data_IF_635200431978
#
_entry.id   IF_635200431978
#
_cell.length_a   1.000
_cell.length_b   1.000
_cell.length_c   1.000
_cell.angle_alpha   90.00
_cell.angle_beta   90.00
_cell.angle_gamma   90.00
#
_symmetry.space_group_name_H-M   'P 1'
#
loop_
_entity.id
_entity.type
_entity.pdbx_description
1 polymer ?
#
# COMPACT_ATOMS: atom_id res chain seq x y z
N UNK A 1 -13.18 9.41 7.46
CA UNK A 1 -12.71 9.90 6.32
C UNK A 1 -11.19 11.03 7.64
N UNK A 2 -12.00 11.69 8.47
CA UNK A 2 -10.93 12.46 8.84
C UNK A 2 -9.59 12.29 9.12
N UNK A 3 -9.34 10.94 10.38
CA UNK A 3 -8.14 10.25 10.74
C UNK A 3 -7.16 10.04 9.08
N UNK A 4 -8.19 10.43 7.87
CA UNK A 4 -7.30 9.81 6.61
C UNK A 4 -6.77 11.07 6.00
N UNK A 5 -6.96 12.40 6.38
CA UNK A 5 -6.75 13.93 5.47
C UNK A 5 -5.13 13.79 5.25
N UNK A 6 -4.39 13.65 6.36
CA UNK A 6 -2.79 13.08 6.16
C UNK A 6 -2.26 12.48 4.70
N UNK A 7 -3.21 11.62 4.67
CA UNK A 7 -3.00 10.74 2.79
C UNK A 7 -3.27 12.05 1.26
N UNK A 8 -4.32 12.92 1.85
CA UNK A 8 -4.69 13.94 0.81
C UNK A 8 -4.09 14.93 0.03
N UNK A 9 -3.36 14.55 -1.20
CA UNK A 9 -2.34 15.66 -1.64
C UNK A 9 -1.39 14.62 -2.74
N UNK A 10 -0.69 15.00 -3.17
CA UNK A 10 0.54 14.52 -4.06
C UNK A 10 1.69 14.57 -3.81
N UNK A 11 2.17 13.24 -4.10
CA UNK A 11 3.45 12.51 -3.20
C UNK A 11 4.44 12.13 -4.69
N UNK A 12 5.89 12.09 -4.25
CA UNK A 12 6.57 11.39 -4.92
C UNK A 12 6.70 9.90 -3.90
N UNK A 13 7.06 9.13 -4.73
CA UNK A 13 6.34 7.33 -4.68
C UNK A 13 8.50 7.09 -4.67
N UNK A 14 8.90 6.13 -3.95
CA UNK A 14 9.70 5.13 -3.96
C UNK A 14 9.49 4.17 -3.50
N UNK A 15 9.57 2.84 -4.65
CA UNK A 15 9.08 1.57 -4.35
C UNK A 15 10.57 0.96 -4.34
N UNK A 16 10.99 0.17 -3.14
CA UNK A 16 12.10 -0.73 -3.36
C UNK A 16 11.94 -2.32 -2.62
N UNK A 17 11.51 -2.85 -4.10
CA UNK A 17 11.10 -4.68 -3.82
C UNK A 17 11.98 -5.28 -3.80
N UNK A 18 11.74 -6.63 -2.62
CA UNK A 18 13.32 -7.19 -2.61
C UNK A 18 14.16 -6.23 -1.73
N UNK A 19 14.20 -5.22 -0.60
CA UNK A 19 15.14 -4.35 -0.45
C UNK A 19 16.70 -5.11 0.19
N UNK A 20 16.21 -6.54 0.67
CA UNK A 20 17.44 -7.25 1.15
C UNK A 20 18.15 -7.80 -0.23
N UNK A 21 17.70 -7.74 -1.41
CA UNK A 21 18.57 -8.45 -2.66
C UNK A 21 19.57 -7.67 -2.88
N UNK A 22 20.57 -8.00 -3.02
CA UNK A 22 21.90 -7.48 -3.79
C UNK A 22 21.53 -6.90 -5.14
N UNK A 23 20.63 -6.83 -5.79
CA UNK A 23 19.76 -5.70 -6.51
C UNK A 23 18.75 -5.66 -6.13
N UNK A 24 18.50 -4.57 -6.10
CA UNK A 24 16.81 -4.81 -5.22
C UNK A 24 16.57 -4.33 -6.30
N UNK A 25 14.90 -4.43 -7.26
CA UNK A 25 14.55 -3.20 -8.30
C UNK A 25 13.43 -2.48 -7.27
N UNK A 26 13.91 -1.12 -7.87
CA UNK A 26 13.20 0.03 -7.40
C UNK A 26 12.67 1.12 -8.86
N UNK A 27 11.68 0.90 -8.08
CA UNK A 27 10.21 1.90 -9.05
C UNK A 27 10.07 3.38 -8.11
N UNK A 28 9.75 4.36 -9.22
CA UNK A 28 9.77 5.86 -8.57
C UNK A 28 8.69 6.51 -9.17
N UNK A 29 7.97 7.47 -8.98
CA UNK A 29 6.46 7.00 -9.64
C UNK A 29 6.06 8.59 -8.41
N UNK A 30 4.51 9.44 -9.04
CA UNK A 30 4.07 10.31 -8.50
C UNK A 30 2.24 9.88 -7.90
N UNK A 31 2.45 9.89 -6.82
CA UNK A 31 0.63 9.28 -6.28
C UNK A 31 -0.20 10.32 -6.13
N UNK A 32 -1.20 10.54 -6.46
CA UNK A 32 -1.95 11.56 -6.07
C UNK A 32 -3.05 10.99 -5.37
N UNK A 33 -3.53 11.61 -4.18
CA UNK A 33 -4.68 11.08 -3.26
C UNK A 33 -5.83 12.20 -3.24
N UNK A 34 -6.79 11.73 -3.57
CA UNK A 34 -8.01 13.19 -3.53
C UNK A 34 -9.39 12.05 -2.87
N UNK A 35 -10.14 12.75 -2.24
CA UNK A 35 -11.64 12.64 -1.85
C UNK A 35 -12.59 12.30 -3.16
N UNK A 36 -13.42 11.42 -3.67
CA UNK A 36 -13.78 10.62 -4.76
C UNK A 36 -15.41 10.08 -4.12
N UNK A 37 -16.19 10.17 -5.16
CA UNK A 37 -17.44 9.70 -5.17
C UNK A 37 -18.28 10.46 -4.26
N UNK A 38 -18.37 11.62 -4.03
CA UNK A 38 -18.95 12.23 -2.88
C UNK A 38 -18.72 12.43 -1.52
N UNK A 39 -17.13 12.28 -1.58
CA UNK A 39 -16.31 11.82 -0.01
C UNK A 39 -16.18 10.49 0.58
N UNK A 40 -16.78 9.41 0.35
CA UNK A 40 -17.28 8.55 0.59
C UNK A 40 -15.96 7.53 0.34
N UNK A 41 -14.77 7.65 -0.60
CA UNK A 41 -13.54 7.29 -0.83
C UNK A 41 -12.70 8.07 -0.92
N UNK A 42 -11.20 7.50 -0.51
CA UNK A 42 -10.20 8.25 -0.93
C UNK A 42 -9.75 7.32 -2.39
N UNK A 43 -9.67 8.33 -3.24
CA UNK A 43 -8.96 7.41 -4.61
C UNK A 43 -7.71 7.98 -4.50
N UNK A 44 -6.76 7.00 -4.63
CA UNK A 44 -4.79 7.49 -5.05
C UNK A 44 -4.62 6.56 -5.88
N UNK A 45 -4.32 7.29 -6.87
CA UNK A 45 -3.45 7.17 -8.53
C UNK A 45 -1.90 7.30 -8.36
N UNK A 46 -1.45 6.08 -8.69
CA UNK A 46 0.25 6.18 -9.10
C UNK A 46 0.39 6.19 -10.28
N UNK A 47 1.21 7.08 -10.91
CA UNK A 47 2.02 7.25 -11.96
C UNK A 47 3.44 6.65 -12.04
N UNK A 48 4.00 5.71 -11.95
CA UNK A 48 5.72 5.24 -12.18
C UNK A 48 6.20 4.58 -13.09
N UNK A 49 7.81 4.46 -12.83
CA UNK A 49 8.32 4.08 -14.02
C UNK A 49 9.09 3.32 -13.78
N UNK A 50 8.90 2.21 -13.81
CA UNK A 50 10.04 0.31 -13.47
C UNK A 50 11.23 0.97 -13.90
N UNK A 51 12.46 0.14 -13.15
CA UNK A 51 13.75 -0.18 -13.39
C UNK A 51 14.02 -0.26 -15.12
N UNK A 52 13.45 -0.96 -16.25
CA UNK A 52 13.09 -1.00 -17.13
C UNK A 52 12.81 0.09 -18.26
N UNK A 53 12.25 1.33 -17.14
CA UNK A 53 11.55 2.44 -17.89
C UNK A 53 10.08 2.55 -18.79
N UNK A 54 9.46 1.19 -18.32
CA UNK A 54 8.07 0.98 -18.31
C UNK A 54 7.13 1.65 -17.60
N UNK A 55 6.49 2.13 -17.83
CA UNK A 55 5.03 3.08 -17.04
C UNK A 55 4.06 2.31 -16.63
N UNK A 56 3.98 2.65 -15.48
CA UNK A 56 2.90 1.84 -14.65
C UNK A 56 1.91 2.72 -14.02
N UNK A 57 0.81 2.37 -14.32
CA UNK A 57 -0.11 3.09 -13.27
C UNK A 57 -0.72 2.43 -12.12
N UNK A 58 -1.27 2.30 -11.22
CA UNK A 58 -2.06 1.99 -9.94
C UNK A 58 -3.24 2.69 -9.56
N UNK A 59 -3.90 2.16 -9.67
CA UNK A 59 -5.43 2.67 -8.62
C UNK A 59 -5.75 2.14 -7.60
N UNK A 60 -5.93 2.34 -6.14
CA UNK A 60 -7.32 1.61 -5.37
C UNK A 60 -7.69 2.97 -4.83
N UNK A 61 -8.77 2.62 -3.87
CA UNK A 61 -9.74 3.27 -2.90
C UNK A 61 -10.04 2.85 -1.70
N UNK A 62 -9.80 4.03 -0.65
CA UNK A 62 -9.75 3.71 0.19
C UNK A 62 -11.34 4.08 1.35
N UNK A 63 -11.89 3.12 2.40
CA UNK A 63 -13.12 3.50 2.51
C UNK A 63 -13.52 3.26 3.88
N UNK A 64 -14.20 3.70 4.83
CA UNK A 64 -14.55 3.28 5.99
C UNK A 64 -15.74 2.43 5.67
N UNK A 65 -15.49 0.79 6.01
CA UNK A 65 -16.67 0.02 6.58
C UNK A 65 -17.13 0.30 8.25
N UNK A 66 -18.32 0.40 8.05
CA UNK A 66 -18.80 0.67 9.52
C UNK A 66 -19.65 -0.38 10.54
N UNK A 67 -19.73 -1.55 9.52
CA UNK A 67 -20.43 -2.52 10.23
C UNK A 67 -19.00 -3.57 10.54
N UNK A 68 -18.04 -3.48 10.30
CA UNK A 68 -17.06 -4.35 10.85
C UNK A 68 -16.08 -3.40 11.43
N UNK A 69 -16.38 -1.93 11.55
CA UNK A 69 -15.31 -0.79 12.00
C UNK A 69 -14.58 -0.92 11.43
N UNK A 70 -14.24 -0.58 10.71
CA UNK A 70 -12.56 -0.72 9.86
C UNK A 70 -12.22 0.20 8.61
N UNK A 71 -11.20 0.66 8.35
CA UNK A 71 -10.93 0.59 6.65
C UNK A 71 -10.55 -0.51 5.93
N UNK A 72 -11.32 -0.16 4.30
CA UNK A 72 -10.90 -0.86 3.92
C UNK A 72 -10.22 -0.61 2.17
N UNK A 73 -9.24 -1.11 1.70
CA UNK A 73 -9.16 -0.64 0.68
C UNK A 73 -9.14 -1.69 -0.76
N UNK A 74 -9.75 -1.30 -1.92
CA UNK A 74 -10.03 -1.49 -2.97
C UNK A 74 -8.98 -1.16 -3.65
N UNK A 75 -8.14 -2.30 -4.05
CA UNK A 75 -7.05 -2.29 -5.45
C UNK A 75 -7.74 -2.47 -6.42
N UNK A 76 -8.56 -1.82 -7.64
CA UNK A 76 -9.58 -2.19 -8.45
C UNK A 76 -8.82 -1.90 -10.15
N UNK A 77 -7.62 -1.15 -10.12
CA UNK A 77 -6.68 -1.08 -11.67
C UNK A 77 -5.44 -1.03 -10.94
N UNK A 78 -4.94 -1.96 -12.37
CA UNK A 78 -3.43 -2.11 -12.65
C UNK A 78 -3.34 -1.69 -14.05
N UNK A 79 -2.16 -1.14 -14.67
CA UNK A 79 -1.94 -2.21 -15.97
C UNK A 79 -0.46 -2.74 -15.80
N UNK A 80 -0.53 -3.37 -14.45
CA UNK A 80 0.24 -4.79 -13.85
C UNK A 80 -0.98 -5.44 -13.08
N UNK A 81 -0.90 -7.17 -13.63
CA UNK A 81 -1.90 -7.85 -13.07
C UNK A 81 -1.55 -8.15 -11.50
N UNK A 82 -2.46 -8.62 -11.00
CA UNK A 82 -1.93 -9.55 -9.47
C UNK A 82 -3.11 -8.97 -8.38
N UNK A 83 -4.29 -7.83 -8.36
CA UNK A 83 -4.70 -6.70 -7.28
C UNK A 83 -5.39 -7.78 -6.75
N UNK A 84 -5.23 -7.46 -5.60
CA UNK A 84 -6.01 -7.88 -4.25
C UNK A 84 -6.50 -6.79 -3.57
N UNK A 85 -8.09 -7.35 -2.97
CA UNK A 85 -8.52 -6.59 -1.92
C UNK A 85 -7.67 -6.81 -0.46
N UNK A 86 -7.86 -5.61 0.26
CA UNK A 86 -6.91 -5.51 1.05
C UNK A 86 -7.84 -4.75 2.14
N UNK A 87 -7.89 -5.45 3.49
CA UNK A 87 -8.42 -4.79 4.47
C UNK A 87 -7.33 -4.11 5.40
N UNK A 88 -7.19 -3.14 6.03
CA UNK A 88 -7.01 -2.35 7.11
C UNK A 88 -7.63 -2.10 8.45
N UNK A 89 -6.50 -2.11 9.71
CA UNK A 89 -6.98 -1.77 10.54
C UNK A 89 -6.28 -0.38 10.84
N UNK A 90 -6.23 0.54 11.84
CA UNK A 90 -5.79 1.91 12.09
C UNK A 90 -5.41 1.28 13.77
N UNK A 91 -4.17 1.62 13.98
CA UNK A 91 -3.66 1.33 15.36
C UNK A 91 -4.70 2.53 16.40
N UNK A 92 -4.75 2.43 17.60
CA UNK A 92 -5.59 3.81 18.18
C UNK A 92 -4.73 4.83 18.23
N UNK A 93 -3.35 5.21 17.76
CA UNK A 93 -2.61 6.18 17.69
C UNK A 93 -3.23 7.15 16.31
N UNK A 94 -3.88 6.25 15.50
CA UNK A 94 -3.44 7.28 13.66
C UNK A 94 -2.35 7.31 13.00
N UNK A 95 -1.47 6.83 13.52
CA UNK A 95 -0.47 6.77 12.75
C UNK A 95 0.16 5.54 11.77
N UNK A 96 0.17 4.45 12.72
CA UNK A 96 0.21 3.00 11.79
C UNK A 96 -1.09 2.77 11.19
N UNK A 97 -1.07 1.69 10.01
CA UNK A 97 -2.25 1.17 9.37
C UNK A 97 -1.51 -0.08 9.22
N UNK A 98 -1.98 -1.33 9.81
CA UNK A 98 -2.04 -2.89 9.44
C UNK A 98 -2.87 -3.16 8.43
N UNK A 99 -2.34 -3.81 7.49
CA UNK A 99 -3.11 -3.95 6.01
C UNK A 99 -2.38 -5.15 5.67
N UNK A 100 -4.08 -6.03 5.68
CA UNK A 100 -4.04 -7.45 5.63
C UNK A 100 -4.76 -8.14 4.01
N UNK A 101 -4.08 -8.94 3.54
CA UNK A 101 -4.60 -9.61 2.58
C UNK A 101 -6.17 -9.91 2.78
N UNK A 102 -7.16 -9.93 2.65
CA UNK A 102 -8.44 -10.78 2.88
C UNK A 102 -7.86 -12.13 2.22
N UNK A 103 -7.93 -13.09 1.79
CA UNK A 103 -7.37 -14.39 1.29
C UNK A 103 -6.21 -14.71 1.05
N UNK A 104 -5.67 -15.89 1.36
CA UNK A 104 -4.55 -16.28 0.61
C UNK A 104 -4.66 -16.28 -0.89
N UNK A 105 -2.95 -16.10 -1.49
CA UNK A 105 -3.24 -16.37 -3.10
C UNK A 105 -2.24 -17.64 -3.19
N UNK A 106 -2.15 -17.87 -4.53
CA UNK A 106 -1.00 -18.72 -5.40
C UNK A 106 -0.04 -18.07 -6.33
N UNK A 107 1.45 -18.31 -6.12
CA UNK A 107 1.86 -17.54 -6.63
C UNK A 107 3.26 -18.72 -6.86
N UNK A 108 3.40 -19.07 -8.18
CA UNK A 108 4.31 -20.18 -8.16
C UNK A 108 4.61 -21.49 -7.99
N UNK A 109 2.91 -21.99 -7.52
CA UNK A 109 2.43 -23.30 -7.00
C UNK A 109 2.52 -23.01 -5.27
N UNK A 110 2.73 -21.68 -4.74
CA UNK A 110 3.01 -21.80 -2.85
C UNK A 110 1.90 -20.74 -2.73
N UNK A 111 1.28 -21.17 -1.97
CA UNK A 111 0.35 -20.40 -0.91
C UNK A 111 0.97 -19.29 0.01
N UNK A 112 0.53 -17.87 -0.64
CA UNK A 112 0.83 -16.89 -0.09
C UNK A 112 0.03 -15.98 0.77
N UNK A 113 0.04 -15.54 1.84
CA UNK A 113 -0.41 -14.22 2.45
C UNK A 113 0.16 -12.90 2.41
N UNK A 114 -0.29 -11.98 2.39
CA UNK A 114 0.54 -10.31 2.60
C UNK A 114 -0.35 -9.99 3.61
N UNK A 115 0.94 -9.27 4.41
CA UNK A 115 0.86 -8.27 5.18
C UNK A 115 1.40 -6.53 5.29
N UNK A 116 1.42 -5.58 5.39
CA UNK A 116 2.11 -4.65 5.14
C UNK A 116 1.32 -3.55 6.16
N UNK A 117 2.34 -2.88 6.32
CA UNK A 117 1.90 -1.44 7.68
C UNK A 117 1.90 -0.42 6.97
N UNK A 118 1.56 0.86 6.49
CA UNK A 118 1.29 2.11 6.47
C UNK A 118 1.49 3.15 7.97
N UNK A 119 3.12 3.70 7.81
CA UNK A 119 3.18 4.61 8.99
C UNK A 119 3.33 5.77 8.23
N UNK A 120 3.22 6.88 9.32
CA UNK A 120 3.43 8.14 9.59
C UNK A 120 4.70 8.81 9.59
N UNK A 121 5.57 8.54 8.86
CA UNK A 121 6.94 8.91 9.88
C UNK A 121 7.12 10.23 10.38
N UNK A 122 6.52 10.97 9.08
CA UNK A 122 6.76 12.52 9.78
C UNK A 122 5.41 13.72 8.64
N UNK A 123 4.83 14.45 8.84
CA UNK A 123 3.71 15.40 8.48
C UNK A 123 3.43 14.93 6.46
N UNK A 124 5.16 15.27 6.26
CA UNK A 124 5.19 14.97 4.72
C UNK A 124 5.70 13.80 4.17
N UNK A 125 5.79 12.65 5.29
CA UNK A 125 6.13 11.57 4.56
C UNK A 125 5.90 9.93 5.50
N UNK A 126 5.46 9.20 4.54
CA UNK A 126 4.67 7.88 4.52
C UNK A 126 6.00 6.47 4.29
N UNK A 127 6.04 5.77 4.87
CA UNK A 127 6.38 4.42 4.70
C UNK A 127 5.79 3.19 4.98
N UNK A 128 5.62 2.79 3.50
CA UNK A 128 4.60 1.36 3.29
C UNK A 128 5.36 0.39 3.17
N UNK A 129 5.20 -0.68 4.07
CA UNK A 129 6.22 -1.70 4.28
C UNK A 129 5.68 -3.14 3.65
N UNK A 130 5.68 -3.84 3.31
CA UNK A 130 5.36 -5.23 2.97
C UNK A 130 5.84 -6.16 3.20
N UNK A 131 5.41 -7.68 3.50
CA UNK A 131 6.07 -8.59 3.85
C UNK A 131 5.05 -9.16 3.56
N UNK A 132 5.72 -10.99 2.49
CA UNK A 132 5.03 -11.86 1.95
C UNK A 132 5.36 -13.03 2.66
N UNK A 133 4.73 -13.61 2.70
CA UNK A 133 4.26 -15.54 3.60
C UNK A 133 4.66 -15.29 4.56
N UNK A 134 3.73 -16.24 5.33
CA UNK A 134 4.08 -17.45 7.02
C UNK A 134 2.75 -18.13 6.83
N UNK A 135 3.65 -19.61 7.21
CA UNK A 135 2.30 -20.79 8.11
C UNK A 135 2.07 -20.14 9.29
N UNK A 136 2.36 -18.79 9.34
CA UNK A 136 2.37 -18.37 10.91
C UNK A 136 1.81 -17.23 10.54
N UNK A 137 1.29 -16.54 11.98
CA UNK A 137 0.26 -15.44 12.31
C UNK A 137 0.91 -14.00 12.81
N UNK A 138 2.49 -14.38 12.93
CA UNK A 138 3.08 -13.23 13.51
C UNK A 138 4.71 -12.78 12.10
N UNK A 139 3.95 -11.18 11.99
CA UNK A 139 4.31 -10.42 10.50
C UNK A 139 6.43 -10.37 11.46
N UNK A 140 6.48 -10.21 12.55
CA UNK A 140 7.73 -9.83 12.96
C UNK A 140 9.11 -10.25 12.31
N UNK A 141 8.66 -11.88 11.98
CA UNK A 141 9.77 -12.33 11.30
C UNK A 141 9.91 -12.08 10.24
N UNK A 142 8.81 -11.85 8.95
CA UNK A 142 8.48 -12.25 8.23
C UNK A 142 9.53 -11.14 7.24
N UNK A 143 9.97 -12.24 5.59
CA UNK A 143 11.46 -10.81 5.00
C UNK A 143 10.32 -9.61 4.47
N UNK A 144 10.90 -8.65 4.75
CA UNK A 144 10.33 -7.44 3.90
C UNK A 144 10.51 -7.85 2.19
N UNK A 145 9.05 -7.79 1.40
CA UNK A 145 8.97 -7.92 0.50
C UNK A 145 9.22 -6.53 -0.45
N UNK A 146 8.57 -5.69 -0.16
CA UNK A 146 8.67 -4.33 -0.43
C UNK A 146 9.08 -2.92 0.32
N UNK A 147 9.81 -2.03 0.33
CA UNK A 147 9.93 -0.42 1.03
C UNK A 147 9.05 0.38 -0.37
N UNK A 148 7.83 1.30 0.58
CA UNK A 148 7.54 2.11 -0.32
C UNK A 148 7.83 3.44 0.20
N UNK A 149 8.26 4.81 -0.20
CA UNK A 149 8.29 5.83 0.84
C UNK A 149 7.25 6.85 -0.01
N UNK A 150 6.59 7.47 0.81
CA UNK A 150 6.02 8.34 0.11
C UNK A 150 6.62 9.81 0.62
N UNK A 151 7.26 10.77 -0.15
CA UNK A 151 7.16 12.56 -0.13
C UNK A 151 6.64 13.15 -0.50
N UNK A 152 5.72 14.08 0.64
CA UNK A 152 4.84 15.13 0.32
C UNK A 152 5.64 15.91 -1.44
N UNK A 153 5.12 16.10 -2.85
CA UNK A 153 5.11 16.96 -3.26
C UNK A 153 5.00 18.39 -2.86
N UNK A 154 5.57 19.32 -2.60
CA UNK A 154 5.46 20.68 -2.57
C UNK A 154 4.98 21.03 -3.89
#
# INVERSE_FOLDING_TARGET
>A
MKRLAPLIGTWDTEDIYRPESPTPSIERGVRRCAYALGDRYIECVTMATNARGLGREYRFYITWDPERGRYTMLSIWSNVGGLQLTTFAIDSTGREWDIRGTAPYVENGIERRTWSTLTFAAPDSIVWLGRYNLSSDSPTSWPVSFRETWRRRR
#
